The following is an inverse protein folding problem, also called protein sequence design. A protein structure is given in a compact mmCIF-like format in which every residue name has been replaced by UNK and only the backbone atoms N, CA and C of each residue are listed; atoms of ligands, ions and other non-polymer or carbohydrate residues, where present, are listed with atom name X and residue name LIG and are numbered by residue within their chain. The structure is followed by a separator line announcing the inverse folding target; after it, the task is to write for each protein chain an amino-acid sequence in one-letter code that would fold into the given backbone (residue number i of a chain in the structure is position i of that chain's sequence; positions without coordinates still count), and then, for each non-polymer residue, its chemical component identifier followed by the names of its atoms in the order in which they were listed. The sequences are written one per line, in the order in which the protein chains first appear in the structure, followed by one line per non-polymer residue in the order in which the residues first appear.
data_IF_864939470208
#
_entry.id   IF_864939470208
#
_cell.length_a   1.000
_cell.length_b   1.000
_cell.length_c   1.000
_cell.angle_alpha   90.00
_cell.angle_beta   90.00
_cell.angle_gamma   90.00
#
_symmetry.space_group_name_H-M   'P 1'
#
loop_
_entity.id
_entity.type
_entity.pdbx_description
1 polymer ?
#
# COMPACT_ATOMS: atom_id res chain seq x y z
N UNK A 1 7.76 -5.70 16.75
CA UNK A 1 6.62 -4.56 17.06
C UNK A 1 5.59 -6.51 17.07
N UNK A 2 4.44 -5.96 16.84
CA UNK A 2 3.38 -6.81 17.04
C UNK A 2 3.53 -7.68 15.62
N UNK A 3 2.90 -9.04 15.65
CA UNK A 3 2.72 -9.30 14.73
C UNK A 3 1.66 -8.82 13.37
N UNK A 4 2.05 -8.93 12.69
CA UNK A 4 1.43 -8.19 10.87
C UNK A 4 -0.16 -8.98 10.82
N UNK A 5 -0.03 -10.17 11.48
CA UNK A 5 -2.04 -10.49 11.38
C UNK A 5 -2.52 -9.75 12.77
N UNK A 6 -2.25 -9.58 13.65
CA UNK A 6 -2.56 -8.55 14.79
C UNK A 6 -2.40 -6.98 14.26
N UNK A 7 -1.71 -6.45 13.73
CA UNK A 7 -2.39 -5.54 13.40
C UNK A 7 -2.76 -5.03 12.01
N UNK A 8 -3.17 -6.18 10.63
CA UNK A 8 -4.64 -6.09 10.71
C UNK A 8 -5.62 -5.96 10.93
N UNK A 9 -5.76 -6.84 12.22
CA UNK A 9 -7.35 -6.62 12.42
C UNK A 9 -7.10 -4.91 13.10
N UNK A 10 -6.52 -4.37 13.69
CA UNK A 10 -6.28 -3.16 14.33
C UNK A 10 -6.76 -1.91 13.13
N UNK A 11 -5.68 -2.59 11.84
CA UNK A 11 -5.99 -1.71 10.27
C UNK A 11 -7.79 -1.83 10.38
N UNK A 12 -8.45 -3.15 10.27
CA UNK A 12 -9.68 -3.38 9.78
C UNK A 12 -10.77 -2.36 10.76
N UNK A 13 -10.08 -2.71 12.00
CA UNK A 13 -10.95 -2.09 13.35
C UNK A 13 -11.08 -0.16 12.81
N UNK A 14 -9.85 0.28 12.43
CA UNK A 14 -10.03 1.65 12.09
C UNK A 14 -10.42 2.55 10.82
N UNK A 15 -10.59 0.64 10.23
CA UNK A 15 -11.50 1.10 8.62
C UNK A 15 -12.81 1.25 9.12
N UNK A 16 -13.38 0.46 10.22
CA UNK A 16 -14.90 0.20 10.59
C UNK A 16 -14.85 1.49 11.10
N UNK A 17 -14.08 1.99 12.10
CA UNK A 17 -14.52 2.92 12.97
C UNK A 17 -14.50 4.94 11.62
N UNK A 18 -14.02 4.36 10.72
CA UNK A 18 -13.98 5.66 9.88
C UNK A 18 -12.45 6.71 9.86
N UNK A 19 -11.39 6.11 10.71
CA UNK A 19 -10.75 6.75 10.94
C UNK A 19 -9.16 6.37 9.79
N UNK A 20 -9.10 5.31 8.96
CA UNK A 20 -8.59 5.03 8.05
C UNK A 20 -9.53 4.94 6.89
N UNK A 21 -9.12 5.24 5.54
CA UNK A 21 -9.58 5.05 4.37
C UNK A 21 -9.34 3.77 3.70
N UNK A 22 -10.54 3.03 3.53
CA UNK A 22 -10.31 1.50 2.99
C UNK A 22 -9.58 1.80 1.15
N UNK A 23 -10.09 2.95 0.54
CA UNK A 23 -8.57 3.13 -0.65
C UNK A 23 -7.26 2.34 -0.27
N UNK A 24 -6.68 2.40 0.79
CA UNK A 24 -5.38 2.53 1.08
C UNK A 24 -5.29 1.12 1.85
N UNK A 25 -6.55 0.16 2.50
CA UNK A 25 -5.81 -0.92 2.77
C UNK A 25 -4.79 -2.29 2.84
N UNK A 26 -4.70 -2.43 1.70
CA UNK A 26 -3.16 -3.07 1.02
C UNK A 26 -1.83 -2.58 1.75
N UNK A 27 -2.10 -0.80 1.23
CA UNK A 27 -1.08 -0.04 1.32
C UNK A 27 -0.06 -0.19 3.40
N UNK A 28 -1.28 -0.37 4.04
CA UNK A 28 -1.02 -0.34 5.50
C UNK A 28 -0.09 -1.10 5.97
N UNK A 29 0.13 -2.31 4.97
CA UNK A 29 1.12 -3.57 5.52
C UNK A 29 2.26 -3.11 4.93
N UNK A 30 2.88 -1.96 4.73
CA UNK A 30 4.25 -1.21 4.24
C UNK A 30 4.20 -0.52 5.40
N UNK A 31 3.40 0.33 5.85
CA UNK A 31 3.47 1.37 7.22
C UNK A 31 4.27 0.41 7.62
N UNK A 32 3.27 -0.85 8.13
CA UNK A 32 3.61 -1.45 9.31
C UNK A 32 5.17 -1.90 9.55
N UNK A 33 5.37 -2.46 7.98
CA UNK A 33 6.86 -2.98 7.52
C UNK A 33 7.59 -1.93 8.01
N UNK A 34 7.69 -0.52 7.35
CA UNK A 34 8.47 0.18 7.38
C UNK A 34 9.01 0.69 8.58
N UNK A 35 8.19 0.84 10.04
CA UNK A 35 8.33 1.08 11.40
C UNK A 35 9.55 0.23 11.79
N UNK A 36 8.77 -1.27 11.66
CA UNK A 36 9.32 -3.07 12.70
C UNK A 36 10.49 -2.66 11.83
N UNK A 37 11.13 -2.61 10.57
CA UNK A 37 12.27 -2.43 10.08
C UNK A 37 13.53 -1.40 10.50
N UNK A 38 12.77 -0.32 10.64
CA UNK A 38 13.42 1.00 11.07
C UNK A 38 13.76 0.55 12.48
N UNK A 39 13.16 0.31 13.19
CA UNK A 39 12.41 -0.24 14.84
C UNK A 39 13.79 -0.69 14.99
N UNK A 40 13.41 -2.36 14.69
CA UNK A 40 14.77 -3.06 15.04
C UNK A 40 16.11 -2.57 14.12
N UNK A 41 16.89 -1.72 13.34
CA UNK A 41 17.80 -1.04 12.57
C UNK A 41 18.42 -0.27 13.88
N UNK A 42 17.16 0.78 14.31
CA UNK A 42 18.26 1.88 15.41
C UNK A 42 17.93 1.15 16.61
N UNK A 43 17.63 0.03 17.24
CA UNK A 43 17.61 -0.75 18.33
C UNK A 43 16.08 -0.21 18.69
N UNK A 44 15.37 -0.97 19.31
CA UNK A 44 14.23 -1.41 20.39
C UNK A 44 15.06 -0.56 21.68
N UNK A 45 14.26 0.38 22.34
CA UNK A 45 14.50 0.89 24.07
C UNK A 45 14.01 -0.10 24.85
N UNK A 46 14.68 -0.40 26.09
CA UNK A 46 14.08 -1.25 27.12
C UNK A 46 12.65 -0.49 27.79
N UNK A 47 12.51 1.17 27.33
CA UNK A 47 11.55 2.23 27.74
C UNK A 47 10.42 2.10 26.31
N UNK A 48 9.04 1.80 26.68
CA UNK A 48 8.44 2.23 25.25
C UNK A 48 7.93 3.23 24.84
N UNK A 49 8.26 4.07 26.12
CA UNK A 49 7.46 5.34 25.75
C UNK A 49 9.21 6.16 24.59
N UNK A 50 9.92 5.80 24.84
CA UNK A 50 10.94 6.23 23.55
C UNK A 50 10.70 5.26 22.62
N UNK A 51 10.36 3.96 22.52
CA UNK A 51 10.56 3.54 20.83
C UNK A 51 9.38 3.97 20.72
N UNK A 52 8.45 4.39 21.09
CA UNK A 52 7.21 4.83 20.56
C UNK A 52 7.85 6.16 20.08
N UNK A 53 8.29 7.25 20.89
CA UNK A 53 8.84 8.46 19.95
C UNK A 53 9.85 8.51 19.28
N UNK A 54 10.50 7.32 19.19
CA UNK A 54 11.39 6.92 17.99
C UNK A 54 10.85 6.73 16.75
N UNK A 55 9.52 5.78 16.63
CA UNK A 55 9.14 5.01 16.18
C UNK A 55 8.10 5.97 15.45
N UNK A 56 7.31 7.75 15.91
CA UNK A 56 6.33 8.48 15.62
C UNK A 56 7.59 9.46 14.77
N UNK A 57 9.03 9.82 14.98
CA UNK A 57 10.27 10.50 14.49
C UNK A 57 10.17 9.84 12.82
N UNK A 58 10.12 8.21 12.84
CA UNK A 58 10.68 7.37 11.93
C UNK A 58 9.51 7.42 10.88
N UNK A 59 8.29 7.53 11.18
CA UNK A 59 7.28 7.88 10.33
C UNK A 59 7.13 8.93 10.20
N UNK A 60 7.20 10.14 10.56
CA UNK A 60 7.06 11.39 10.26
C UNK A 60 8.20 11.64 9.22
N UNK A 61 9.64 11.41 8.92
CA UNK A 61 10.41 11.82 8.26
C UNK A 61 10.25 10.62 6.94
N UNK A 62 9.56 9.64 7.24
CA UNK A 62 9.09 8.73 5.86
C UNK A 62 8.08 9.62 5.07
N UNK A 63 6.93 9.65 5.59
CA UNK A 63 6.11 10.37 5.42
C UNK A 63 6.43 12.00 4.06
N UNK A 64 7.00 12.61 5.11
CA UNK A 64 8.00 13.51 4.33
C UNK A 64 8.76 13.36 3.36
N UNK A 65 9.49 11.84 2.99
CA UNK A 65 10.14 11.69 2.18
C UNK A 65 8.93 11.08 0.70
N UNK A 66 8.03 10.21 0.70
CA UNK A 66 6.73 10.26 -0.17
C UNK A 66 5.68 11.75 -0.28
N UNK A 67 5.44 12.78 0.56
CA UNK A 67 5.36 14.17 -0.01
C UNK A 67 5.81 14.87 -0.77
N UNK A 68 7.24 14.49 -0.27
CA UNK A 68 8.70 15.05 -1.57
C UNK A 68 8.27 14.31 -2.88
N UNK A 69 7.76 12.88 -3.18
CA UNK A 69 7.85 11.87 -4.46
C UNK A 69 6.27 12.34 -4.70
N UNK A 70 5.53 12.55 -3.91
CA UNK A 70 3.90 13.40 -4.49
C UNK A 70 3.02 12.66 -4.50
N UNK A 71 3.23 11.79 -3.24
CA UNK A 71 1.92 11.62 -2.37
C UNK A 71 0.75 12.00 -2.45
N UNK A 72 -0.88 11.75 -1.78
CA UNK A 72 -1.72 12.73 -1.95
C UNK A 72 -1.66 12.62 -0.82
N UNK A 73 -2.43 14.09 0.16
CA UNK A 73 -2.78 14.06 1.48
C UNK A 73 -3.75 13.42 2.40
N UNK A 74 -4.56 13.05 1.37
CA UNK A 74 -5.44 11.74 2.21
C UNK A 74 -4.57 10.45 2.77
N UNK A 75 -3.68 10.03 1.89
CA UNK A 75 -2.62 8.44 1.78
C UNK A 75 -1.72 9.32 3.03
N UNK A 76 -1.13 10.25 2.84
CA UNK A 76 -0.28 10.34 4.14
C UNK A 76 -0.87 10.99 5.37
N UNK A 77 -2.02 11.39 5.58
CA UNK A 77 -2.79 11.23 6.70
C UNK A 77 -3.43 10.21 7.05
N UNK A 78 -3.84 9.33 6.21
CA UNK A 78 -3.98 7.98 6.49
C UNK A 78 -2.91 7.00 7.32
N UNK A 79 -1.65 7.05 6.54
CA UNK A 79 -0.53 6.28 6.48
C UNK A 79 -0.23 6.78 8.43
N UNK A 80 -0.14 8.22 8.27
CA UNK A 80 0.40 8.87 9.79
C UNK A 80 -0.53 8.10 10.86
N UNK A 81 -1.85 7.76 10.80
CA UNK A 81 -3.36 7.38 11.50
C UNK A 81 -2.53 5.80 11.73
N UNK A 82 -2.72 5.27 10.79
CA UNK A 82 -2.34 3.58 10.74
C UNK A 82 -0.54 3.78 11.20
N UNK A 83 0.83 4.54 11.15
CA UNK A 83 1.68 4.32 11.79
C UNK A 83 1.48 4.85 13.65
N UNK A 84 0.43 5.41 13.30
CA UNK A 84 0.41 6.06 15.27
C UNK A 84 -0.15 4.90 15.88
N UNK A 85 -1.36 4.02 15.18
CA UNK A 85 -1.96 3.30 15.96
C UNK A 85 -0.85 1.83 15.90
N UNK A 86 -0.73 1.53 14.96
CA UNK A 86 0.67 0.46 15.28
C UNK A 86 1.31 0.61 15.97
N UNK A 87 1.88 1.82 16.34
CA UNK A 87 3.46 2.38 17.50
C UNK A 87 2.07 2.26 18.98
N UNK A 88 0.97 2.95 18.91
CA UNK A 88 0.03 2.47 19.96
C UNK A 88 -0.37 1.52 20.77
N UNK A 89 -0.69 0.21 19.46
CA UNK A 89 -0.38 -1.18 19.70
C UNK A 89 0.78 -1.82 20.48
N UNK A 90 2.25 -1.32 19.70
CA UNK A 90 3.32 -1.54 20.33
C UNK A 90 3.42 -1.52 21.80
N UNK A 91 3.48 0.19 21.81
CA UNK A 91 3.40 0.68 23.40
C UNK A 91 2.63 -0.30 24.63
N UNK A 92 1.44 -0.38 24.33
CA UNK A 92 0.42 -1.40 24.79
C UNK A 92 0.82 -2.67 24.96
N UNK A 93 1.79 -2.85 24.19
CA UNK A 93 1.35 -5.26 24.08
C UNK A 93 3.39 -4.80 24.74
N UNK A 94 3.96 -3.74 25.12
CA UNK A 94 5.44 -3.89 25.90
C UNK A 94 4.67 -3.59 27.03
N UNK A 95 3.96 -2.60 27.84
CA UNK A 95 3.22 -2.07 28.61
C UNK A 95 2.84 -3.04 29.61
N UNK A 96 1.86 -4.23 28.70
CA UNK A 96 1.53 -5.79 28.90
C UNK A 96 2.45 -7.10 29.42
N UNK A 97 3.67 -6.51 29.12
CA UNK A 97 5.06 -8.13 28.86
C UNK A 97 4.95 -8.16 30.62
N UNK A 98 4.35 -9.51 30.73
CA UNK A 98 4.63 -10.33 32.05
C UNK A 98 2.73 -10.60 32.56
N UNK A 99 1.88 -9.81 32.11
CA UNK A 99 0.68 -10.12 32.04
C UNK A 99 -0.28 -11.33 31.30
N UNK A 100 -1.17 -12.49 31.54
CA UNK A 100 -1.57 -12.75 31.16
C UNK A 100 -2.92 -12.77 30.12
N UNK A 101 -2.77 -11.49 29.74
CA UNK A 101 -3.91 -10.62 28.50
C UNK A 101 -3.68 -11.15 27.25
N UNK A 102 -3.74 -12.67 27.60
CA UNK A 102 -3.95 -13.71 26.14
C UNK A 102 -5.34 -12.90 24.98
N UNK A 103 -5.60 -12.21 25.37
CA UNK A 103 -6.67 -12.11 24.41
C UNK A 103 -6.66 -10.65 23.57
N UNK A 104 -5.96 -10.94 22.24
CA UNK A 104 -5.71 -10.05 20.71
C UNK A 104 -6.32 -8.79 20.91
N UNK A 105 -7.84 -9.51 21.15
CA UNK A 105 -8.61 -8.08 20.46
C UNK A 105 -9.17 -7.48 21.69
N UNK A 106 -8.51 -7.37 23.41
CA UNK A 106 -8.58 -7.11 23.95
C UNK A 106 -7.33 -6.12 23.91
N UNK A 107 -6.06 -6.76 23.97
CA UNK A 107 -5.23 -5.47 23.25
C UNK A 107 -4.76 -4.55 22.56
N UNK A 108 -5.92 -4.84 21.44
CA UNK A 108 -6.15 -3.87 20.31
C UNK A 108 -7.59 -2.75 20.86
N UNK A 109 -8.32 -3.55 21.86
CA UNK A 109 -8.96 -2.34 22.50
C UNK A 109 -8.66 -1.73 23.03
N UNK A 110 -7.44 -1.89 24.33
CA UNK A 110 -6.65 -0.91 25.21
C UNK A 110 -5.84 -0.53 23.84
N UNK A 111 -5.33 -0.47 22.83
CA UNK A 111 -4.65 -0.03 22.16
C UNK A 111 -5.77 1.43 20.96
N UNK A 112 -6.20 1.23 21.25
CA UNK A 112 -7.65 1.91 20.44
C UNK A 112 -8.63 2.96 21.20
N UNK A 113 -8.02 2.20 22.57
CA UNK A 113 -8.81 3.51 23.48
C UNK A 113 -7.36 5.03 24.20
N UNK A 114 -5.78 3.87 24.47
CA UNK A 114 -4.95 4.92 24.27
C UNK A 114 -4.61 5.84 22.72
N UNK A 115 -5.18 4.79 21.65
CA UNK A 115 -5.10 6.27 20.32
C UNK A 115 -5.79 7.20 20.72
N UNK A 116 -6.88 7.54 20.88
CA UNK A 116 -8.15 8.27 20.97
C UNK A 116 -7.81 9.07 22.41
N UNK A 117 -7.53 7.94 23.42
CA UNK A 117 -6.87 9.34 24.27
C UNK A 117 -5.58 10.15 24.38
N UNK A 118 -4.84 10.24 22.99
CA UNK A 118 -3.86 10.61 22.32
C UNK A 118 -4.15 11.54 21.41
N UNK A 119 -5.50 12.10 20.98
CA UNK A 119 -5.82 12.76 20.06
C UNK A 119 -5.24 12.08 18.59
N UNK A 120 -4.70 11.04 18.35
CA UNK A 120 -4.31 10.76 16.95
C UNK A 120 -5.53 10.24 16.04
N UNK A 121 -6.54 9.83 16.46
CA UNK A 121 -7.87 9.59 15.20
C UNK A 121 -7.87 11.17 14.37
N UNK A 122 -7.72 12.03 15.41
CA UNK A 122 -7.81 13.43 14.31
C UNK A 122 -6.59 13.91 14.08
N UNK A 123 -5.26 13.44 13.95
CA UNK A 123 -3.93 13.57 13.36
C UNK A 123 -3.90 13.89 12.02
N UNK A 124 -3.68 14.56 11.36
CA UNK A 124 -3.65 15.25 9.62
C UNK A 124 -1.99 15.63 9.49
N UNK A 125 -1.69 15.02 8.40
CA UNK A 125 -0.29 15.39 8.01
C UNK A 125 -0.09 16.67 7.81
N UNK A 126 0.77 17.11 8.33
CA UNK A 126 1.23 18.96 7.75
C UNK A 126 2.42 18.83 7.35
N UNK A 127 2.65 19.47 5.77
CA UNK A 127 3.89 19.78 5.19
C UNK A 127 4.60 20.56 5.74
N UNK A 128 5.90 20.71 6.05
CA UNK A 128 7.00 21.56 6.26
C UNK A 128 6.81 22.67 5.37
N UNK A 129 7.74 23.93 5.34
CA UNK A 129 7.44 25.03 4.22
C UNK A 129 8.38 24.48 3.25
N UNK A 130 9.56 24.04 3.35
CA UNK A 130 10.44 23.60 2.72
C UNK A 130 9.80 22.25 1.72
N UNK A 131 9.47 21.40 2.13
CA UNK A 131 8.43 20.20 1.69
C UNK A 131 7.79 20.54 0.57
N UNK A 132 6.78 22.16 0.99
CA UNK A 132 5.98 22.62 0.30
C UNK A 132 6.66 23.38 -1.14
N UNK A 133 8.04 23.73 -1.14
CA UNK A 133 8.68 24.37 -2.16
C UNK A 133 9.43 22.95 -2.74
N UNK A 134 9.66 22.04 -2.29
CA UNK A 134 10.15 21.28 -3.17
C UNK A 134 8.86 19.74 -3.94
N UNK A 135 7.92 19.82 -3.57
CA UNK A 135 6.66 19.47 -4.17
C UNK A 135 6.16 20.00 -5.35
N UNK A 136 6.21 21.51 -5.04
CA UNK A 136 5.55 23.00 -5.80
C UNK A 136 6.66 22.48 -7.29
N UNK A 137 8.32 22.52 -6.78
CA UNK A 137 9.07 22.20 -8.15
C UNK A 137 8.97 20.96 -9.12
N UNK A 138 8.94 19.74 -8.03
CA UNK A 138 8.24 18.37 -8.75
C UNK A 138 7.38 18.37 -8.89
N UNK A 139 6.23 19.28 -9.34
CA UNK A 139 5.07 19.16 -9.89
C UNK A 139 4.91 20.23 -11.21
N UNK A 140 6.24 21.19 -11.32
CA UNK A 140 6.38 21.49 -12.24
C UNK A 140 7.05 20.89 -13.50
N UNK A 141 8.38 20.44 -12.59
CA UNK A 141 9.41 19.22 -13.24
C UNK A 141 8.19 17.71 -14.03
N UNK A 142 7.27 17.71 -13.06
CA UNK A 142 6.33 16.49 -13.76
C UNK A 142 5.68 17.00 -15.16
N UNK A 143 4.99 18.31 -14.58
CA UNK A 143 4.03 18.92 -15.62
C UNK A 143 4.73 19.17 -16.89
N UNK A 144 5.88 19.73 -16.59
CA UNK A 144 7.35 20.22 -18.01
C UNK A 144 7.21 19.05 -18.89
N UNK A 145 7.54 17.65 -18.23
CA UNK A 145 8.06 16.28 -19.10
C UNK A 145 6.88 16.02 -19.59
N UNK A 146 5.44 15.65 -19.58
CA UNK A 146 4.34 15.77 -20.27
C UNK A 146 4.25 16.70 -21.30
N UNK A 147 4.61 17.84 -21.52
CA UNK A 147 4.24 17.96 -22.21
C UNK A 147 5.34 18.51 -23.27
N UNK A 148 6.87 17.97 -23.21
CA UNK A 148 7.48 17.48 -23.85
C UNK A 148 7.31 16.11 -24.37
N UNK A 149 6.46 15.32 -23.84
CA UNK A 149 6.19 13.22 -24.26
C UNK A 149 5.03 14.07 -25.47
N UNK A 150 4.26 15.19 -25.22
CA UNK A 150 2.94 15.59 -26.10
C UNK A 150 3.48 15.82 -27.17
N UNK A 151 4.58 16.63 -27.39
CA UNK A 151 5.14 17.13 -28.88
C UNK A 151 5.30 16.16 -29.84
N UNK A 152 6.32 15.34 -29.12
CA UNK A 152 6.85 14.36 -29.97
C UNK A 152 5.70 13.25 -30.77
N UNK A 153 4.05 13.38 -30.12
CA UNK A 153 3.50 12.48 -30.98
C UNK A 153 2.46 13.43 -32.41
N UNK A 154 2.44 14.76 -31.60
CA UNK A 154 1.84 15.44 -32.82
C UNK A 154 2.66 15.90 -34.36
N UNK A 155 4.01 15.79 -34.06
CA UNK A 155 4.81 15.85 -35.20
C UNK A 155 4.74 14.97 -36.38
N UNK A 156 4.32 13.61 -36.70
CA UNK A 156 4.29 12.48 -37.33
C UNK A 156 3.05 12.71 -38.52
N UNK A 157 2.08 13.74 -38.46
CA UNK A 157 0.95 13.34 -39.30
C UNK A 157 0.48 14.92 -39.63
N UNK A 158 2.12 15.63 -40.55
CA UNK A 158 1.38 16.49 -41.49
C UNK A 158 3.00 17.22 -42.27
N UNK A 159 3.33 16.13 -42.82
CA UNK A 159 4.45 16.29 -44.22
C UNK A 159 4.26 15.45 -44.89
N UNK A 160 3.30 15.28 -46.01
CA UNK A 160 3.25 14.75 -47.75
C UNK A 160 2.03 14.51 -48.23
N UNK A 161 1.43 15.99 -48.72
CA UNK A 161 1.37 15.95 -50.32
C UNK A 161 0.34 17.30 -50.73
N UNK A 162 1.43 17.85 -51.83
CA UNK A 162 0.63 18.84 -52.82
C UNK A 162 1.74 19.33 -53.03
N UNK A 163 1.85 19.76 -54.62
CA UNK A 163 1.25 19.16 -55.89
C UNK A 163 2.39 18.77 -57.06
N UNK A 164 1.60 18.16 -57.88
CA UNK A 164 2.71 18.41 -59.38
C UNK A 164 3.62 18.95 -60.28
N UNK A 165 4.64 18.49 -61.29
CA UNK A 165 3.74 17.26 -62.00
C UNK A 165 5.21 16.94 -62.70
N UNK A 166 4.85 16.15 -63.84
CA UNK A 166 5.23 15.27 -65.06
C UNK A 166 7.48 14.96 -64.69
N UNK A 167 7.54 14.16 -65.19
CA UNK A 167 7.25 12.43 -65.11
C UNK A 167 7.77 11.46 -65.40
N UNK A 168 8.16 10.44 -66.01
CA UNK A 168 8.38 9.96 -66.94
C UNK A 168 8.13 8.69 -67.78
N UNK A 169 9.65 7.78 -68.35
CA UNK A 169 9.33 6.37 -68.47
C UNK A 169 9.88 5.10 -68.23
N UNK A 170 8.92 4.53 -68.87
CA UNK A 170 9.59 2.64 -68.49
C UNK A 170 10.45 2.37 -66.81
N UNK A 171 10.21 0.70 -66.56
CA UNK A 171 9.75 -0.16 -67.50
C UNK A 171 9.61 -1.87 -66.25
N UNK A 172 8.32 -2.03 -66.73
CA UNK A 172 8.16 -3.58 -66.30
C UNK A 172 8.13 -4.47 -64.91
N UNK A 173 7.07 -4.77 -64.68
CA UNK A 173 6.79 -6.03 -63.75
C UNK A 173 7.32 -6.45 -62.66
N UNK A 174 6.95 -7.29 -61.67
CA UNK A 174 5.66 -8.21 -62.00
C UNK A 174 4.71 -8.53 -60.68
N UNK A 175 3.65 -9.33 -61.08
CA UNK A 175 2.48 -9.41 -59.88
C UNK A 175 2.90 -10.60 -59.35
N UNK A 176 2.85 -10.97 -58.17
CA UNK A 176 1.37 -11.95 -57.27
C UNK A 176 1.98 -12.09 -55.80
N UNK A 177 0.43 -12.28 -55.26
CA UNK A 177 0.29 -12.38 -53.75
C UNK A 177 0.44 -13.66 -53.31
N UNK A 178 -0.47 -13.84 -52.08
CA UNK A 178 -0.71 -15.10 -51.06
C UNK A 178 1.00 -15.72 -50.34
N UNK A 179 0.43 -16.15 -49.07
CA UNK A 179 -0.89 -16.86 -48.87
C UNK A 179 -0.67 -16.56 -47.44
N UNK A 180 -2.62 -17.40 -46.98
CA UNK A 180 -2.69 -16.79 -45.56
C UNK A 180 -2.36 -18.67 -44.38
N UNK A 181 -2.20 -18.27 -43.71
CA UNK A 181 -2.48 -19.61 -42.73
C UNK A 181 -3.37 -19.02 -41.37
N UNK A 182 -4.49 -19.77 -40.99
CA UNK A 182 -5.07 -19.68 -39.64
C UNK A 182 -5.18 -20.99 -39.11
N UNK A 183 -5.05 -20.95 -38.13
CA UNK A 183 -5.68 -21.76 -37.47
C UNK A 183 -5.16 -21.86 -35.79
N UNK A 184 -6.09 -20.73 -34.58
CA UNK A 184 -7.64 -21.42 -34.00
C UNK A 184 -7.41 -22.35 -33.05
N UNK A 185 -7.31 -21.58 -32.03
CA UNK A 185 -7.82 -22.35 -30.79
C UNK A 185 -7.69 -23.44 -29.93
N UNK A 186 -7.43 -23.72 -28.75
CA UNK A 186 -8.05 -25.26 -28.49
C UNK A 186 -8.44 -24.33 -27.07
N UNK A 187 -9.48 -24.45 -26.26
CA UNK A 187 -10.04 -24.73 -24.96
C UNK A 187 -10.07 -25.73 -24.00
N UNK A 188 -10.72 -25.37 -22.86
CA UNK A 188 -10.89 -26.71 -21.81
C UNK A 188 -10.21 -28.25 -21.78
N UNK A 189 -10.18 -28.69 -20.50
CA UNK A 189 -11.02 -29.43 -20.04
C UNK A 189 -10.99 -29.64 -18.47
N UNK A 190 -12.19 -29.49 -17.88
CA UNK A 190 -13.04 -29.63 -16.78
C UNK A 190 -12.60 -30.58 -16.62
N UNK A 191 -12.39 -31.20 -15.04
CA UNK A 191 -12.64 -32.17 -14.08
C UNK A 191 -12.56 -32.13 -12.61
N UNK A 192 -14.11 -32.19 -12.23
CA UNK A 192 -14.30 -31.80 -10.35
C UNK A 192 -13.99 -33.93 -10.08
N UNK A 193 -13.46 -33.54 -8.38
CA UNK A 193 -13.62 -34.74 -8.11
C UNK A 193 -13.24 -34.43 -6.33
N UNK A 194 -14.81 -34.75 -5.84
CA UNK A 194 -15.09 -35.34 -4.70
C UNK A 194 -14.20 -34.92 -3.24
N UNK A 195 -15.70 -34.39 -2.70
CA UNK A 195 -15.58 -34.21 -1.28
C UNK A 195 -14.91 -35.49 -0.34
N UNK A 196 -13.89 -34.97 0.70
CA UNK A 196 -14.13 -36.15 1.79
C UNK A 196 -14.26 -34.73 2.65
N UNK A 197 -14.79 -35.81 4.14
CA UNK A 197 -15.62 -35.04 5.51
C UNK A 197 -14.83 -35.94 6.09
N UNK A 198 -14.18 -35.34 7.48
CA UNK A 198 -13.47 -36.40 8.37
C UNK A 198 -14.39 -36.08 9.51
N UNK A 199 -15.23 -35.82 9.96
CA UNK A 199 -15.80 -35.40 11.31
C UNK A 199 -16.20 -36.41 12.09
N UNK A 200 -15.00 -36.61 12.86
CA UNK A 200 -14.78 -37.75 14.25
C UNK A 200 -15.23 -36.84 15.38
N UNK A 201 -16.00 -37.12 16.26
CA UNK A 201 -16.90 -37.18 17.56
C UNK A 201 -16.28 -37.69 18.50
N UNK A 202 -16.59 -37.24 19.65
CA UNK A 202 -16.59 -38.01 20.83
C UNK A 202 -15.10 -39.08 21.26
N UNK A 203 -14.70 -38.50 22.08
CA UNK A 203 -14.23 -39.08 23.51
C UNK A 203 -14.71 -38.53 24.96
N UNK A 204 -15.09 -38.84 26.11
CA UNK A 204 -15.58 -37.98 27.08
C UNK A 204 -15.57 -39.00 28.19
N UNK A 205 -14.68 -38.14 28.86
CA UNK A 205 -14.25 -38.73 30.13
C UNK A 205 -14.22 -37.76 31.05
N UNK A 206 -15.85 -38.21 31.78
CA UNK A 206 -15.26 -37.36 33.85
C UNK A 206 -14.54 -37.96 34.67
N UNK A 207 -13.57 -37.34 35.52
CA UNK A 207 -13.28 -38.04 36.21
C UNK A 207 -12.35 -36.59 37.34
N UNK A 208 -12.93 -36.46 38.42
CA UNK A 208 -13.57 -36.99 39.56
C UNK A 208 -13.76 -36.29 41.24
N UNK A 209 -14.69 -35.46 41.14
CA UNK A 209 -14.69 -34.66 42.10
C UNK A 209 -14.07 -35.63 43.58
N UNK A 210 -12.90 -35.41 43.84
CA UNK A 210 -13.46 -35.81 45.72
C UNK A 210 -11.90 -34.78 46.73
#
# INVERSE_FOLDING_TARGET
MADSAIVRRLDARLIEDGILDPAFEEDYSLVHQKLNDEIHKSGRSAQPEETFSLGEKILRDWLHGLARQGASQEKLTSYLRCGLAHLSYDFIESANEGLETSDVDELIGRALVSFKNRDFEKSFFRLNEEDRTVVKTVAAKKKAAVKKAAAKKAAKKKAAKKKTAKAASKKVAKKKPTKKKVVKKKAAKKKAAKKKIAKKKTAKKKTKKR
#
